data_IF_884298233208
#
_entry.id   IF_884298233208
#
_cell.length_a   1.000
_cell.length_b   1.000
_cell.length_c   1.000
_cell.angle_alpha   90.00
_cell.angle_beta   90.00
_cell.angle_gamma   90.00
#
_symmetry.space_group_name_H-M   'P 1'
#
loop_
_entity.id
_entity.type
_entity.pdbx_description
1 polymer ?
#
# COMPACT_ATOMS: atom_id res chain seq x y z
N UNK A 1 19.58 11.89 1.78
CA UNK A 1 19.41 11.83 0.29
C UNK A 1 19.45 13.40 -0.33
N UNK A 2 20.43 13.66 -0.96
CA UNK A 2 20.59 14.87 -2.11
C UNK A 2 20.01 14.67 -3.11
N UNK A 3 18.98 15.32 -3.56
CA UNK A 3 18.09 15.67 -4.45
C UNK A 3 19.03 16.04 -5.42
N UNK A 4 18.71 15.59 -6.84
CA UNK A 4 19.16 16.10 -8.07
C UNK A 4 18.02 17.08 -8.82
N UNK A 5 18.20 18.03 -9.31
CA UNK A 5 17.07 19.02 -9.96
C UNK A 5 16.11 18.34 -10.56
N UNK A 6 16.08 17.17 -10.98
CA UNK A 6 15.55 16.56 -11.65
C UNK A 6 14.85 15.19 -10.71
N UNK A 7 14.73 15.46 -9.55
CA UNK A 7 14.43 14.62 -8.73
C UNK A 7 13.49 14.90 -7.72
N UNK A 8 12.88 14.52 -7.31
CA UNK A 8 11.53 14.67 -6.10
C UNK A 8 11.08 13.89 -5.06
N UNK A 9 11.19 14.19 -4.35
CA UNK A 9 11.19 13.40 -2.39
C UNK A 9 9.67 13.67 -2.30
N UNK A 10 8.73 12.40 -2.04
CA UNK A 10 7.30 12.82 -1.54
C UNK A 10 7.77 11.72 -0.42
N UNK A 11 7.54 12.50 0.93
CA UNK A 11 7.51 12.01 2.31
C UNK A 11 6.13 12.08 2.66
N UNK A 12 5.56 10.85 3.21
CA UNK A 12 4.22 10.18 3.03
C UNK A 12 3.57 9.27 4.30
N UNK A 13 2.20 10.24 4.99
CA UNK A 13 1.65 9.09 6.00
C UNK A 13 0.32 9.61 5.90
N UNK A 14 -0.17 7.97 6.89
CA UNK A 14 -1.47 8.61 7.25
C UNK A 14 -1.36 8.70 8.62
N UNK A 15 -1.74 10.33 9.09
CA UNK A 15 -2.09 10.87 10.53
C UNK A 15 -3.37 10.30 11.19
N UNK A 16 -2.93 9.96 12.14
CA UNK A 16 -4.60 9.54 13.27
C UNK A 16 -5.46 10.22 12.61
N UNK A 17 -6.69 9.68 12.60
CA UNK A 17 -7.80 10.14 12.70
C UNK A 17 -8.35 11.79 12.97
N UNK A 18 -9.24 12.45 12.27
CA UNK A 18 -9.24 13.04 12.98
C UNK A 18 -10.91 12.72 13.64
N UNK A 19 -11.16 12.88 14.91
CA UNK A 19 -12.44 12.88 15.29
C UNK A 19 -13.49 14.35 15.08
N UNK A 20 -14.61 14.49 14.21
CA UNK A 20 -15.35 15.77 13.82
C UNK A 20 -16.26 16.08 15.30
N UNK A 21 -16.14 17.52 15.21
CA UNK A 21 -16.41 18.27 16.40
C UNK A 21 -17.27 19.34 16.29
N UNK A 22 -18.40 19.68 17.05
CA UNK A 22 -19.26 20.61 16.99
C UNK A 22 -18.72 21.55 18.14
N UNK A 23 -18.59 23.24 17.91
CA UNK A 23 -18.76 23.70 19.36
C UNK A 23 -18.67 23.76 20.38
N UNK A 24 -20.74 23.12 19.98
CA UNK A 24 -21.25 23.28 21.69
C UNK A 24 -22.13 21.60 21.17
N UNK A 25 -21.76 20.79 21.71
CA UNK A 25 -22.57 19.06 21.69
C UNK A 25 -23.32 19.44 22.54
N UNK A 26 -24.42 18.41 22.57
CA UNK A 26 -25.54 17.91 23.47
C UNK A 26 -25.10 16.90 24.13
N UNK A 27 -25.22 16.58 25.14
CA UNK A 27 -24.87 15.84 26.35
C UNK A 27 -25.18 14.38 26.00
N UNK A 28 -26.03 13.79 25.03
CA UNK A 28 -26.31 12.96 24.60
C UNK A 28 -25.00 12.21 23.33
N UNK A 29 -24.85 13.45 22.54
CA UNK A 29 -23.86 13.27 21.60
C UNK A 29 -21.94 13.34 21.72
N UNK A 30 -21.92 13.40 23.34
CA UNK A 30 -20.67 13.37 24.10
C UNK A 30 -20.58 12.28 24.27
N UNK A 31 -21.91 11.30 25.00
CA UNK A 31 -21.60 10.04 25.58
C UNK A 31 -22.21 8.73 24.29
N UNK A 32 -23.19 9.28 24.20
CA UNK A 32 -23.39 8.13 22.92
C UNK A 32 -23.34 7.86 21.37
N UNK A 33 -22.52 8.11 20.87
CA UNK A 33 -22.21 8.24 19.21
C UNK A 33 -20.68 7.77 19.62
N UNK A 34 -20.39 7.04 18.92
CA UNK A 34 -18.91 7.31 18.03
C UNK A 34 -18.91 8.03 16.86
N UNK A 35 -18.08 9.47 17.63
CA UNK A 35 -17.81 10.22 16.70
C UNK A 35 -17.55 10.02 15.27
N UNK A 36 -17.72 10.73 14.46
CA UNK A 36 -17.87 10.51 12.87
C UNK A 36 -16.39 11.31 12.53
N UNK A 37 -15.57 10.16 11.83
CA UNK A 37 -14.16 10.75 12.07
C UNK A 37 -13.51 10.71 10.37
N UNK A 38 -12.69 11.97 9.95
CA UNK A 38 -11.74 11.86 8.36
C UNK A 38 -10.58 11.07 9.00
N UNK A 39 -10.27 10.73 7.79
CA UNK A 39 -8.71 10.04 7.65
C UNK A 39 -8.20 11.06 7.04
N UNK A 40 -6.73 11.01 7.49
CA UNK A 40 -5.66 12.27 6.59
C UNK A 40 -4.43 11.68 6.14
N UNK A 41 -4.57 12.10 4.65
CA UNK A 41 -3.12 11.70 4.45
C UNK A 41 -2.14 12.34 4.14
N UNK A 42 -0.94 12.64 4.94
CA UNK A 42 -0.09 13.65 5.13
C UNK A 42 0.81 13.98 4.48
N UNK A 43 1.60 15.06 3.38
CA UNK A 43 2.69 14.34 3.00
C UNK A 43 3.55 15.68 2.74
N UNK A 44 5.02 15.85 2.46
CA UNK A 44 5.90 16.36 2.19
C UNK A 44 6.55 16.27 0.66
N UNK A 45 5.94 16.72 0.20
CA UNK A 45 7.02 17.30 -1.17
C UNK A 45 8.37 18.06 -1.49
N UNK A 46 9.65 17.34 -1.61
CA UNK A 46 10.84 17.89 -1.61
C UNK A 46 10.99 17.84 -2.87
N UNK A 47 11.85 19.58 -2.97
CA UNK A 47 12.06 19.26 -4.66
C UNK A 47 13.14 21.07 -4.73
N UNK A 48 14.09 20.95 -5.95
CA UNK A 48 14.86 21.70 -5.96
C UNK A 48 14.51 22.81 -7.42
N UNK A 49 14.24 24.00 -6.74
CA UNK A 49 13.86 25.05 -7.39
C UNK A 49 14.88 25.52 -8.56
N UNK A 50 14.89 25.50 -9.63
CA UNK A 50 15.95 25.81 -10.76
C UNK A 50 15.30 27.16 -10.97
N UNK A 51 16.16 27.66 -10.52
CA UNK A 51 15.98 29.44 -10.67
C UNK A 51 16.40 29.86 -12.14
N UNK A 52 17.64 28.74 -12.76
CA UNK A 52 17.90 29.33 -14.20
C UNK A 52 16.87 29.14 -15.56
N UNK A 53 15.44 28.24 -15.13
CA UNK A 53 14.54 27.62 -15.76
C UNK A 53 13.50 29.25 -15.87
N UNK A 54 13.72 30.18 -14.67
CA UNK A 54 13.38 31.37 -15.19
C UNK A 54 13.81 32.60 -15.15
N UNK A 55 14.99 32.54 -14.51
CA UNK A 55 16.01 33.64 -15.37
C UNK A 55 17.68 33.23 -15.32
N UNK A 56 17.92 33.30 -17.23
CA UNK A 56 18.97 32.83 -17.21
C UNK A 56 20.62 33.28 -16.30
N UNK A 57 20.34 34.33 -16.14
CA UNK A 57 21.53 35.48 -15.12
C UNK A 57 21.31 35.18 -13.29
N UNK A 58 20.29 34.26 -12.93
CA UNK A 58 19.86 33.58 -11.91
C UNK A 58 21.32 33.26 -11.23
N UNK A 59 21.70 33.99 -9.79
CA UNK A 59 22.68 32.66 -9.39
C UNK A 59 21.50 31.72 -9.10
N UNK A 60 23.03 30.60 -9.19
CA UNK A 60 22.34 29.01 -8.69
C UNK A 60 21.88 29.08 -7.76
N UNK A 61 20.80 29.24 -7.30
CA UNK A 61 20.37 28.89 -5.78
C UNK A 61 19.49 27.68 -6.05
N UNK A 62 20.91 26.98 -4.91
CA UNK A 62 20.28 25.57 -4.71
C UNK A 62 19.84 24.73 -3.78
N UNK A 63 18.67 25.99 -3.42
CA UNK A 63 17.87 25.90 -2.15
C UNK A 63 17.08 24.68 -2.66
N UNK A 64 16.66 23.59 -1.62
CA UNK A 64 16.03 22.54 -1.50
C UNK A 64 14.61 23.38 -1.06
N UNK A 65 13.49 23.44 -1.74
CA UNK A 65 11.93 23.74 -1.07
C UNK A 65 11.18 22.57 -0.77
N UNK A 66 10.14 22.90 0.10
CA UNK A 66 9.53 21.81 -0.06
C UNK A 66 8.12 22.55 0.20
N UNK A 67 7.17 21.99 -0.25
CA UNK A 67 5.49 22.14 0.05
C UNK A 67 4.77 20.91 0.86
N UNK A 68 4.25 21.18 1.75
CA UNK A 68 3.42 20.61 2.76
C UNK A 68 2.13 20.23 2.27
N UNK A 69 1.38 19.18 2.14
CA UNK A 69 0.05 18.91 1.66
C UNK A 69 -0.65 17.99 2.72
N UNK A 70 -2.30 17.57 2.63
CA UNK A 70 -3.07 16.98 2.97
C UNK A 70 -4.02 16.70 1.96
N UNK A 71 -4.49 15.42 2.12
CA UNK A 71 -5.58 15.02 1.09
C UNK A 71 -7.13 14.02 2.35
N UNK A 72 -7.88 14.83 2.29
CA UNK A 72 -9.03 14.18 3.61
C UNK A 72 -10.34 13.57 2.74
N UNK A 73 -10.69 12.12 2.52
CA UNK A 73 -11.59 11.95 2.23
C UNK A 73 -12.53 11.74 3.78
N UNK A 74 -14.09 11.38 3.94
CA UNK A 74 -15.02 10.40 4.67
C UNK A 74 -14.31 8.97 4.92
N UNK A 75 -13.87 8.29 3.66
CA UNK A 75 -13.60 6.66 3.84
C UNK A 75 -12.34 6.78 5.15
N UNK A 76 -12.71 5.91 5.59
CA UNK A 76 -11.28 5.60 6.43
C UNK A 76 -10.33 4.53 6.41
N UNK A 77 -10.59 4.46 5.28
CA UNK A 77 -9.96 2.88 4.35
C UNK A 77 -8.09 3.04 4.27
N UNK A 78 -7.43 2.69 4.73
CA UNK A 78 -6.09 3.04 4.49
C UNK A 78 -5.12 1.80 4.14
N UNK A 79 -5.74 1.13 2.69
CA UNK A 79 -5.19 0.43 1.65
C UNK A 79 -4.70 1.16 0.70
N UNK A 80 -3.72 -0.14 0.33
CA UNK A 80 -3.17 0.96 -1.41
C UNK A 80 -3.64 1.49 -2.16
N UNK A 81 -4.98 0.88 -2.23
CA UNK A 81 -5.83 1.59 -3.16
C UNK A 81 -6.07 2.96 -2.40
N UNK A 82 -6.56 2.59 -1.44
CA UNK A 82 -6.63 4.56 -1.02
C UNK A 82 -5.95 5.13 -0.86
N UNK A 83 -4.38 4.76 -0.70
CA UNK A 83 -3.21 5.63 -0.96
C UNK A 83 -2.87 6.20 -2.05
N UNK A 84 -2.94 5.35 -3.15
CA UNK A 84 -3.04 5.51 -4.76
C UNK A 84 -4.42 6.89 -4.73
N UNK A 85 -5.74 6.64 -4.33
CA UNK A 85 -6.39 7.28 -4.55
C UNK A 85 -6.24 9.27 -3.87
N UNK A 86 -5.77 8.85 -2.66
CA UNK A 86 -4.45 10.57 -2.02
C UNK A 86 -3.22 10.75 -2.79
N UNK A 87 -2.70 10.11 -3.40
CA UNK A 87 -1.85 9.97 -4.30
C UNK A 87 -2.04 10.91 -5.33
N UNK A 88 -2.96 10.77 -6.27
CA UNK A 88 -3.65 11.38 -7.28
C UNK A 88 -4.11 12.58 -7.58
N UNK A 89 -4.18 13.61 -6.74
CA UNK A 89 -3.97 14.75 -7.07
C UNK A 89 -3.18 15.62 -6.68
N UNK A 90 -2.19 14.66 -6.26
CA UNK A 90 -0.71 15.16 -5.71
C UNK A 90 0.54 14.93 -7.05
N UNK A 91 0.14 13.76 -8.12
CA UNK A 91 0.60 13.68 -9.20
C UNK A 91 0.37 14.02 -10.39
N UNK A 92 -0.74 14.22 -10.61
CA UNK A 92 -1.60 15.00 -11.50
C UNK A 92 -1.78 16.55 -11.26
N UNK A 93 -1.91 17.29 -10.16
CA UNK A 93 -1.88 18.44 -10.28
C UNK A 93 -0.62 19.50 -9.53
N UNK A 94 -0.22 18.42 -7.87
CA UNK A 94 0.76 19.33 -7.18
C UNK A 94 2.15 19.22 -7.78
N UNK A 95 2.56 17.82 -8.43
CA UNK A 95 3.79 18.24 -8.87
C UNK A 95 3.87 18.82 -9.92
N UNK A 96 2.59 19.31 -10.72
CA UNK A 96 3.32 19.46 -12.36
C UNK A 96 2.71 21.08 -11.89
N UNK A 97 2.30 21.52 -11.37
CA UNK A 97 1.84 23.03 -10.90
C UNK A 97 3.37 23.71 -10.55
N UNK A 98 3.92 22.58 -9.52
CA UNK A 98 4.77 23.32 -8.85
C UNK A 98 6.49 23.08 -8.30
N UNK A 99 7.02 22.23 -9.59
CA UNK A 99 7.88 21.48 -9.82
C UNK A 99 8.47 21.91 -11.67
N UNK A 100 9.55 21.25 -12.20
CA UNK A 100 10.00 21.97 -13.28
C UNK A 100 9.63 20.30 -14.34
N UNK A 101 9.44 20.77 -15.40
CA UNK A 101 9.00 19.46 -16.43
C UNK A 101 10.31 18.56 -16.60
N UNK A 102 10.81 19.28 -16.02
CA UNK A 102 12.36 18.45 -16.55
C UNK A 102 12.74 16.92 -15.48
N UNK A 103 12.02 17.66 -14.33
CA UNK A 103 11.99 16.13 -13.29
C UNK A 103 11.60 15.22 -14.08
N UNK A 104 12.10 13.79 -13.81
CA UNK A 104 11.90 12.34 -13.95
C UNK A 104 12.15 11.21 -13.33
N UNK A 105 12.33 11.97 -12.30
CA UNK A 105 12.68 10.81 -10.81
C UNK A 105 11.79 11.33 -9.77
N UNK A 106 10.90 10.78 -9.28
CA UNK A 106 10.52 9.78 -7.64
C UNK A 106 10.92 9.38 -6.82
N UNK A 107 10.77 9.83 -5.71
CA UNK A 107 11.09 9.21 -4.83
C UNK A 107 10.10 9.06 -3.63
N UNK A 108 9.64 7.74 -3.18
CA UNK A 108 8.60 7.83 -2.06
C UNK A 108 9.14 7.82 -1.00
N UNK A 109 8.86 8.32 0.27
CA UNK A 109 9.13 7.53 1.24
C UNK A 109 7.85 7.84 2.31
N UNK A 110 7.82 6.14 2.85
CA UNK A 110 6.38 6.31 3.82
C UNK A 110 6.97 5.36 5.02
N UNK A 111 6.09 4.67 5.77
CA UNK A 111 6.32 3.52 6.71
C UNK A 111 6.18 2.02 6.23
N UNK A 112 6.55 1.03 7.16
CA UNK A 112 6.61 -0.23 6.23
C UNK A 112 5.49 -0.73 6.70
N UNK A 113 4.24 -0.26 7.13
CA UNK A 113 3.13 -1.19 7.04
C UNK A 113 2.67 -1.85 5.98
N UNK A 114 2.32 -3.10 6.53
CA UNK A 114 1.76 -3.71 5.18
C UNK A 114 0.00 -3.58 4.88
N UNK A 115 -0.35 -3.22 5.56
CA UNK A 115 -1.55 -3.26 5.41
C UNK A 115 -1.66 -1.66 4.52
N UNK A 116 -0.89 -0.60 4.29
CA UNK A 116 -0.86 0.46 3.98
C UNK A 116 0.08 0.65 2.87
N UNK A 117 1.35 0.58 2.76
CA UNK A 117 2.20 0.92 1.44
C UNK A 117 3.11 -0.58 1.12
N UNK A 118 3.63 -1.03 2.31
CA UNK A 118 4.94 -2.14 1.90
C UNK A 118 3.96 -3.43 1.53
N UNK A 119 2.73 -3.79 0.37
CA UNK A 119 2.34 -4.73 -0.10
C UNK A 119 2.46 -4.93 -1.24
N UNK A 120 2.40 -5.89 -2.15
CA UNK A 120 2.67 -6.28 -3.49
C UNK A 120 1.41 -5.66 -4.39
N UNK A 121 -0.16 -5.01 -4.29
CA UNK A 121 -1.05 -4.09 -4.58
C UNK A 121 -0.69 -2.44 -4.74
N UNK A 122 0.20 -1.96 -3.76
CA UNK A 122 1.00 -0.87 -3.50
C UNK A 122 1.96 -0.70 -4.98
N UNK A 123 2.93 -1.73 -5.15
CA UNK A 123 3.61 -1.59 -5.88
C UNK A 123 3.02 -2.14 -7.70
N UNK A 124 1.94 -2.84 -7.84
CA UNK A 124 1.22 -3.00 -8.75
C UNK A 124 0.63 -1.34 -9.02
N UNK A 125 0.02 -0.73 -8.43
CA UNK A 125 -0.49 0.46 -8.77
C UNK A 125 0.79 1.41 -9.20
N UNK A 126 1.97 1.36 -8.35
CA UNK A 126 3.02 2.03 -8.82
C UNK A 126 3.80 1.66 -10.30
N UNK A 127 3.17 1.21 -10.56
CA UNK A 127 3.70 0.24 -12.31
C UNK A 127 2.31 0.60 -13.12
N UNK A 128 1.57 0.71 -12.74
CA UNK A 128 0.09 0.87 -13.38
C UNK A 128 -0.23 2.84 -13.81
N UNK A 129 -0.37 2.84 -12.18
CA UNK A 129 -0.95 4.46 -12.24
C UNK A 129 -0.04 5.67 -12.31
N UNK A 130 1.63 5.40 -11.94
CA UNK A 130 2.66 6.76 -11.76
C UNK A 130 2.73 6.96 -13.32
N UNK A 131 2.67 6.24 -14.57
CA UNK A 131 2.94 6.75 -15.44
C UNK A 131 1.64 7.35 -16.32
N UNK A 132 0.56 7.12 -15.76
CA UNK A 132 -0.64 8.34 -16.40
C UNK A 132 -0.92 9.09 -15.65
N UNK A 133 -0.76 8.80 -14.60
CA UNK A 133 -0.62 10.23 -13.22
C UNK A 133 0.37 11.37 -13.22
N UNK A 134 1.71 11.00 -13.75
CA UNK A 134 2.34 11.84 -13.72
C UNK A 134 3.68 11.54 -14.94
N UNK A 135 3.05 11.38 -16.29
CA UNK A 135 3.77 10.77 -17.71
C UNK A 135 5.38 11.58 -17.38
N UNK A 136 5.86 12.63 -16.99
CA UNK A 136 7.25 13.23 -16.98
C UNK A 136 8.04 11.88 -15.98
N UNK A 137 7.59 11.40 -15.14
CA UNK A 137 8.53 10.65 -14.42
C UNK A 137 8.64 9.08 -14.91
N UNK A 138 10.30 8.77 -15.33
CA UNK A 138 10.64 7.57 -16.23
C UNK A 138 10.84 6.65 -14.76
N UNK A 139 11.58 7.20 -13.71
CA UNK A 139 11.80 6.50 -12.12
C UNK A 139 11.28 6.64 -11.34
N UNK A 140 11.32 5.77 -10.57
CA UNK A 140 10.39 5.73 -9.22
C UNK A 140 11.29 5.04 -8.17
N UNK A 141 11.49 5.69 -7.02
CA UNK A 141 11.82 4.69 -6.17
C UNK A 141 11.09 4.35 -4.69
N UNK A 142 10.61 3.40 -4.13
CA UNK A 142 9.99 3.60 -2.91
C UNK A 142 10.90 3.06 -1.70
N UNK A 143 11.06 3.83 -0.63
CA UNK A 143 11.97 3.86 0.91
C UNK A 143 10.79 3.79 1.67
N UNK A 144 11.46 2.78 2.81
CA UNK A 144 10.75 2.27 3.92
C UNK A 144 11.39 2.95 5.15
N UNK A 145 10.79 3.49 6.10
CA UNK A 145 11.49 3.52 7.30
C UNK A 145 11.22 2.53 7.89
N UNK A 146 12.13 1.86 9.13
CA UNK A 146 12.40 0.96 10.06
C UNK A 146 10.82 0.98 10.90
N UNK A 147 10.35 -0.48 11.17
CA UNK A 147 9.21 -0.31 12.05
C UNK A 147 9.25 0.33 13.60
N UNK A 148 8.38 1.25 13.88
CA UNK A 148 8.67 1.27 15.99
C UNK A 148 9.10 2.98 15.86
N UNK A 149 9.96 3.57 14.77
CA UNK A 149 10.78 4.81 15.31
C UNK A 149 10.84 5.41 13.72
N UNK A 150 9.76 6.75 14.08
CA UNK A 150 10.18 8.02 13.45
C UNK A 150 8.80 8.62 12.78
N UNK A 151 9.03 9.74 13.82
CA UNK A 151 8.13 10.90 13.40
C UNK A 151 8.61 11.49 12.23
N UNK A 152 7.76 11.86 11.26
CA UNK A 152 8.57 12.94 10.11
C UNK A 152 7.80 13.78 9.93
N UNK A 153 7.97 14.58 9.23
CA UNK A 153 7.71 15.82 8.40
C UNK A 153 6.29 15.81 8.60
N UNK A 154 5.73 14.93 7.91
CA UNK A 154 4.07 14.66 7.43
C UNK A 154 3.59 14.29 8.70
N UNK A 155 3.90 14.07 10.07
CA UNK A 155 3.42 13.98 11.14
C UNK A 155 3.39 15.47 11.79
N UNK A 156 4.42 16.26 11.58
CA UNK A 156 3.97 18.13 11.53
C UNK A 156 3.11 18.48 11.26
N UNK A 157 2.43 18.06 9.49
CA UNK A 157 1.41 18.42 9.07
C UNK A 157 0.24 18.07 9.29
N UNK A 158 0.08 17.01 9.73
CA UNK A 158 -1.02 16.28 10.32
C UNK A 158 -1.43 16.84 11.54
N UNK A 159 -0.81 17.08 13.02
CA UNK A 159 -0.93 17.72 14.08
C UNK A 159 -1.11 19.16 13.95
N UNK A 160 -0.66 19.91 12.89
CA UNK A 160 -0.70 21.30 12.89
C UNK A 160 -2.18 21.82 12.07
N UNK A 161 -2.67 20.41 11.37
CA UNK A 161 -4.22 20.94 10.47
C UNK A 161 -5.22 20.28 12.02
N UNK A 162 -4.99 19.60 12.47
CA UNK A 162 -6.02 19.22 13.51
C UNK A 162 -6.15 19.94 14.62
N UNK A 163 -5.12 20.48 15.08
CA UNK A 163 -5.04 21.50 16.07
C UNK A 163 -5.67 22.69 15.60
N UNK A 164 -5.48 23.34 14.55
CA UNK A 164 -6.00 24.30 13.93
C UNK A 164 -7.65 24.05 13.61
N UNK A 165 -8.04 23.21 13.46
CA UNK A 165 -9.43 22.50 13.47
C UNK A 165 -9.73 22.75 14.87
N UNK A 166 -9.73 21.73 15.90
CA UNK A 166 -9.66 22.21 16.94
C UNK A 166 -10.09 23.27 17.50
N UNK A 167 -9.03 24.10 17.55
CA UNK A 167 -9.01 25.64 17.86
C UNK A 167 -10.11 26.72 17.37
N UNK A 168 -10.46 26.52 15.96
CA UNK A 168 -11.67 26.54 15.25
C UNK A 168 -13.27 26.50 16.15
N UNK A 169 -13.10 25.07 16.34
CA UNK A 169 -14.21 24.47 16.81
C UNK A 169 -14.10 24.97 18.45
N UNK A 170 -13.20 25.05 18.85
CA UNK A 170 -12.90 25.61 20.39
C UNK A 170 -13.36 27.38 20.53
N UNK A 171 -12.89 27.96 20.14
CA UNK A 171 -13.44 29.16 19.50
C UNK A 171 -14.92 29.73 19.06
N UNK A 172 -15.51 28.57 19.00
CA UNK A 172 -16.70 28.77 17.99
C UNK A 172 -17.05 29.54 17.40
N UNK A 173 -15.77 29.27 16.35
CA UNK A 173 -15.90 29.92 15.20
C UNK A 173 -16.46 29.20 13.51
N UNK A 174 -16.41 27.56 13.98
CA UNK A 174 -17.39 27.13 13.05
C UNK A 174 -17.00 25.89 14.09
N UNK A 175 -18.11 24.91 13.09
CA UNK A 175 -18.40 23.39 13.72
C UNK A 175 -17.81 22.68 12.38
N UNK A 176 -17.06 21.76 12.79
CA UNK A 176 -16.24 20.59 11.92
C UNK A 176 -17.59 19.40 11.92
N UNK A 177 -17.94 19.14 10.70
CA UNK A 177 -19.23 18.07 10.28
C UNK A 177 -18.62 17.21 10.22
N UNK A 178 -18.09 17.31 8.52
CA UNK A 178 -17.76 16.54 7.22
C UNK A 178 -16.17 16.80 6.52
N UNK A 179 -16.01 16.88 6.18
CA UNK A 179 -14.76 17.03 4.99
C UNK A 179 -14.81 18.03 4.71
N UNK A 180 -15.94 18.32 3.88
CA UNK A 180 -15.88 20.20 2.99
C UNK A 180 -15.78 20.88 4.10
N UNK A 181 -16.57 20.96 5.58
CA UNK A 181 -16.27 22.02 6.18
C UNK A 181 -14.90 22.00 6.98
N UNK A 182 -14.23 20.69 6.90
CA UNK A 182 -12.77 20.74 7.66
C UNK A 182 -11.89 21.63 6.31
N UNK A 183 -11.78 21.02 5.02
CA UNK A 183 -11.56 21.71 4.20
C UNK A 183 -11.86 23.24 4.02
N UNK A 184 -12.79 23.84 4.12
CA UNK A 184 -13.26 25.17 3.81
C UNK A 184 -12.99 26.25 5.27
N UNK A 185 -12.66 25.36 6.30
CA UNK A 185 -12.68 26.11 7.46
C UNK A 185 -11.21 26.36 7.28
N UNK A 186 -10.56 25.31 7.16
CA UNK A 186 -9.31 25.61 7.05
C UNK A 186 -8.28 26.78 6.08
N UNK A 187 -9.03 26.37 4.65
CA UNK A 187 -8.66 27.17 3.60
C UNK A 187 -8.74 28.87 3.71
N UNK A 188 -9.91 29.03 4.60
CA UNK A 188 -10.20 30.91 5.40
C UNK A 188 -8.84 31.26 6.33
N UNK A 189 -8.20 29.94 6.83
CA UNK A 189 -7.24 30.45 7.34
C UNK A 189 -5.77 30.52 6.79
N UNK A 190 -5.02 31.39 6.80
CA UNK A 190 -3.44 32.64 6.33
C UNK A 190 -2.43 30.35 6.43
N UNK A 191 -2.54 29.77 5.77
CA UNK A 191 -1.80 29.07 6.10
C UNK A 191 -0.92 28.14 4.35
N UNK A 192 0.38 27.84 4.52
CA UNK A 192 1.12 27.03 3.89
C UNK A 192 1.04 25.46 3.18
N UNK A 193 0.04 24.92 3.52
CA UNK A 193 -0.32 23.66 3.91
C UNK A 193 -1.49 23.34 2.77
N UNK A 194 -1.11 22.97 1.40
CA UNK A 194 -1.74 22.66 0.37
C UNK A 194 -2.92 21.24 0.70
N UNK A 195 -4.73 22.04 0.73
CA UNK A 195 -5.59 20.38 0.37
C UNK A 195 -5.90 19.91 -0.65
N UNK A 196 -6.60 18.93 -0.30
CA UNK A 196 -7.69 18.45 -1.80
C UNK A 196 -8.52 17.40 -0.54
N UNK A 197 -9.83 17.50 -1.42
CA UNK A 197 -10.44 16.53 -0.79
C UNK A 197 -10.62 15.48 -1.76
N UNK A 198 -10.74 13.93 -1.45
CA UNK A 198 -11.29 12.73 -1.90
C UNK A 198 -12.42 12.30 -1.68
N UNK A 199 -12.71 12.07 -2.71
CA UNK A 199 -14.22 11.73 -2.85
C UNK A 199 -14.11 9.89 -2.39
N UNK A 200 -15.13 9.32 -1.57
CA UNK A 200 -15.28 8.23 -1.89
C UNK A 200 -15.44 7.50 -3.23
N UNK A 201 -15.56 7.67 -3.89
CA UNK A 201 -16.00 6.79 -5.10
C UNK A 201 -14.36 6.89 -5.95
N UNK A 202 -13.43 7.55 -5.98
CA UNK A 202 -12.48 7.70 -5.95
C UNK A 202 -11.56 6.55 -5.57
N UNK A 203 -11.94 6.27 -4.24
CA UNK A 203 -11.37 5.05 -3.31
C UNK A 203 -11.72 3.75 -4.37
N UNK A 204 -13.47 3.83 -3.95
CA UNK A 204 -13.80 2.51 -4.56
C UNK A 204 -13.70 2.20 -5.77
N UNK A 205 -13.45 2.72 -6.58
CA UNK A 205 -13.22 2.62 -8.49
C UNK A 205 -11.43 2.28 -8.52
N UNK A 206 -10.59 2.52 -7.27
CA UNK A 206 -9.43 1.71 -7.46
C UNK A 206 -9.23 0.30 -6.99
N UNK A 207 -10.25 0.27 -5.68
CA UNK A 207 -10.44 -1.08 -5.52
C UNK A 207 -10.79 -2.30 -6.24
N UNK A 208 -12.04 -2.35 -6.64
CA UNK A 208 -12.61 -2.87 -7.82
C UNK A 208 -11.53 -3.51 -8.65
N UNK A 209 -10.37 -2.36 -9.33
CA UNK A 209 -9.65 -3.36 -10.38
C UNK A 209 -8.03 -3.94 -9.40
N UNK A 210 -8.21 -4.88 -8.61
CA UNK A 210 -7.52 -5.32 -7.92
C UNK A 210 -7.82 -6.66 -7.96
N UNK A 211 -7.38 -7.44 -9.02
CA UNK A 211 -7.65 -8.79 -9.01
C UNK A 211 -5.97 -9.75 -9.46
N UNK A 212 -5.79 -10.56 -8.92
CA UNK A 212 -4.73 -11.66 -9.16
C UNK A 212 -3.49 -10.89 -9.13
N UNK A 213 -2.59 -10.00 -8.50
CA UNK A 213 -1.32 -9.77 -7.87
C UNK A 213 -0.07 -10.78 -7.55
N UNK A 214 1.11 -10.98 -8.50
CA UNK A 214 2.00 -11.80 -7.87
C UNK A 214 2.46 -11.25 -6.34
N UNK A 215 3.04 -12.83 -5.66
CA UNK A 215 3.11 -12.09 -4.09
C UNK A 215 4.85 -11.85 -4.51
N UNK A 216 5.20 -11.22 -3.63
CA UNK A 216 6.93 -10.91 -3.93
C UNK A 216 7.37 -11.42 -2.57
N UNK A 217 8.40 -12.74 -2.26
CA UNK A 217 8.93 -13.20 -1.37
C UNK A 217 9.56 -12.80 -0.20
N UNK A 218 9.63 -12.44 0.50
CA UNK A 218 10.20 -11.58 1.65
C UNK A 218 10.00 -10.12 1.90
N UNK A 219 8.82 -9.57 1.08
CA UNK A 219 8.78 -8.41 0.89
C UNK A 219 9.05 -7.40 2.57
N UNK A 220 8.61 -8.13 3.65
CA UNK A 220 8.73 -7.31 4.80
C UNK A 220 10.40 -6.72 5.29
N UNK A 221 11.11 -7.51 4.40
CA UNK A 221 12.52 -7.68 4.45
C UNK A 221 13.07 -6.05 3.37
N UNK A 222 12.39 -6.28 2.38
CA UNK A 222 12.70 -5.38 1.39
C UNK A 222 12.91 -3.48 2.40
N UNK A 223 13.60 -2.77 2.01
CA UNK A 223 13.64 -1.52 2.28
C UNK A 223 13.79 -0.46 1.19
N UNK A 224 13.74 -0.97 0.14
CA UNK A 224 13.95 -0.09 -1.50
C UNK A 224 13.27 -1.35 -2.21
N UNK A 225 12.24 -0.23 -3.41
CA UNK A 225 11.71 -0.93 -4.49
C UNK A 225 12.10 0.33 -5.43
N UNK A 226 12.59 -0.18 -6.47
CA UNK A 226 12.48 0.39 -7.71
C UNK A 226 11.96 -0.12 -8.72
N UNK A 227 11.56 0.97 -9.74
CA UNK A 227 11.50 0.99 -10.70
C UNK A 227 11.03 2.13 -12.11
N UNK A 228 11.53 1.23 -13.13
CA UNK A 228 12.08 2.53 -14.24
C UNK A 228 10.86 2.04 -15.87
N UNK A 229 10.12 3.02 -16.31
CA UNK A 229 9.67 3.01 -17.47
C UNK A 229 9.79 1.80 -18.78
N UNK A 230 11.74 1.54 -18.81
CA UNK A 230 12.04 0.66 -19.45
C UNK A 230 12.04 -0.65 -19.57
N UNK A 231 11.57 -0.91 -17.94
CA UNK A 231 10.56 -2.43 -17.50
C UNK A 231 9.62 -1.99 -17.05
N UNK A 232 8.69 -1.47 -17.52
CA UNK A 232 7.57 -0.69 -16.92
C UNK A 232 6.94 -1.95 -16.60
N UNK A 233 6.63 -3.31 -16.59
CA UNK A 233 5.78 -4.30 -15.88
C UNK A 233 7.14 -5.13 -15.05
N UNK A 234 8.38 -4.84 -14.66
CA UNK A 234 9.40 -5.36 -13.27
C UNK A 234 9.48 -4.24 -12.09
N UNK A 235 9.30 -4.98 -11.09
CA UNK A 235 10.34 -4.24 -10.17
C UNK A 235 11.11 -5.05 -9.63
N UNK A 236 12.30 -3.79 -9.12
CA UNK A 236 13.26 -4.15 -8.39
C UNK A 236 13.22 -4.05 -7.15
N UNK A 237 13.57 -5.28 -6.42
CA UNK A 237 13.62 -5.06 -4.62
C UNK A 237 14.47 -5.08 -4.37
N UNK A 238 15.08 -4.59 -3.01
CA UNK A 238 17.03 -4.43 -2.22
C UNK A 238 16.27 -4.35 -1.04
N UNK A 239 17.37 -5.39 -0.25
CA UNK A 239 16.92 -5.43 0.88
C UNK A 239 17.64 -4.00 1.71
N UNK A 240 18.42 -3.17 1.54
CA UNK A 240 18.60 -2.24 2.14
C UNK A 240 18.62 -0.86 1.19
N UNK A 241 18.53 -0.13 1.72
CA UNK A 241 18.29 1.28 0.83
C UNK A 241 19.20 2.01 0.25
N UNK A 242 20.01 2.03 -1.39
CA UNK A 242 21.00 2.60 -1.89
C UNK A 242 20.38 3.79 -2.82
N UNK A 243 21.01 4.83 -2.08
CA UNK A 243 20.40 6.26 -3.02
C UNK A 243 22.03 6.66 -3.38
N UNK A 244 22.91 6.12 -3.85
CA UNK A 244 23.83 6.46 -4.81
C UNK A 244 24.27 5.61 -5.79
N UNK A 245 23.92 5.86 -6.89
CA UNK A 245 24.33 5.37 -8.07
C UNK A 245 23.07 4.43 -8.67
N UNK A 246 21.88 5.15 -8.38
CA UNK A 246 20.64 4.18 -8.90
C UNK A 246 20.49 4.32 -10.75
N UNK A 247 21.67 4.76 -10.98
CA UNK A 247 21.61 4.42 -12.76
C UNK A 247 21.93 2.84 -12.84
N UNK A 248 22.53 1.84 -12.35
CA UNK A 248 22.98 0.69 -12.32
C UNK A 248 22.00 -0.26 -11.93
N UNK A 249 22.12 -1.40 -13.06
CA UNK A 249 21.29 -2.59 -12.65
C UNK A 249 22.38 -3.58 -11.45
N UNK A 250 23.49 -2.97 -10.75
CA UNK A 250 24.09 -3.15 -9.46
C UNK A 250 24.23 -2.22 -8.86
N UNK A 251 24.00 -1.31 -7.30
CA UNK A 251 24.37 -1.18 -6.31
C UNK A 251 25.54 -1.49 -6.13
N UNK A 252 26.44 -1.26 -6.65
CA UNK A 252 28.36 -1.34 -5.93
C UNK A 252 28.38 -1.44 -4.61
N UNK A 253 27.83 -0.51 -3.47
CA UNK A 253 27.99 -0.15 -2.21
C UNK A 253 27.25 -1.30 -1.64
N UNK A 254 26.06 -1.77 -1.64
CA UNK A 254 25.97 -2.92 -0.91
C UNK A 254 26.32 -4.46 -2.23
N UNK A 255 26.32 -5.56 -2.05
CA UNK A 255 26.52 -6.89 -2.29
C UNK A 255 25.36 -7.87 -2.30
N UNK A 256 24.10 -7.05 -2.24
CA UNK A 256 22.68 -7.05 -2.16
C UNK A 256 22.07 -8.05 -3.75
N UNK A 257 21.77 -8.88 -3.22
CA UNK A 257 20.82 -10.04 -4.51
C UNK A 257 19.66 -8.89 -5.03
N UNK A 258 19.89 -8.13 -6.30
CA UNK A 258 18.78 -7.56 -6.90
C UNK A 258 17.57 -8.60 -7.41
N UNK A 259 16.51 -8.76 -6.79
CA UNK A 259 15.20 -9.38 -7.19
C UNK A 259 14.31 -8.43 -8.37
N UNK A 260 14.08 -9.18 -9.47
CA UNK A 260 13.20 -8.53 -10.09
C UNK A 260 11.76 -9.12 -10.42
N UNK A 261 10.78 -8.36 -9.99
CA UNK A 261 9.90 -9.06 -10.03
C UNK A 261 8.70 -8.61 -11.02
N UNK A 262 7.79 -9.41 -11.62
CA UNK A 262 7.19 -9.26 -12.82
C UNK A 262 5.93 -8.93 -12.13
N UNK A 263 5.38 -7.37 -12.80
CA UNK A 263 3.66 -7.15 -12.27
C UNK A 263 2.93 -7.57 -13.23
N UNK A 264 2.17 -8.59 -13.47
CA UNK A 264 1.27 -9.22 -14.95
C UNK A 264 0.46 -8.54 -14.43
N UNK A 265 -0.72 -8.19 -15.78
CA UNK A 265 -1.69 -7.46 -15.91
C UNK A 265 -2.93 -8.55 -16.52
N UNK A 266 -3.58 -9.38 -16.01
CA UNK A 266 -4.60 -10.01 -17.11
C UNK A 266 -5.57 -8.84 -17.48
N UNK A 267 -5.56 -7.81 -17.83
CA UNK A 267 -6.66 -6.63 -18.36
C UNK A 267 -6.02 -6.58 -19.77
N UNK A 268 -6.79 -7.75 -20.68
CA UNK A 268 -7.40 -7.00 -22.29
C UNK A 268 -8.54 -8.02 -22.31
N UNK A 269 -9.79 -7.78 -22.94
CA UNK A 269 -10.91 -7.98 -23.67
C UNK A 269 -10.59 -9.07 -24.40
N UNK A 270 -11.59 -10.08 -24.94
CA UNK A 270 -12.12 -10.59 -25.75
C UNK A 270 -10.80 -11.31 -26.69
N UNK A 271 -10.32 -12.53 -26.62
CA UNK A 271 -10.33 -13.58 -27.63
C UNK A 271 -9.68 -14.92 -27.19
N UNK A 272 -9.97 -15.72 -27.65
CA UNK A 272 -9.24 -17.13 -27.73
C UNK A 272 -8.69 -18.05 -26.09
N UNK A 273 -9.62 -18.66 -25.90
CA UNK A 273 -9.30 -20.11 -25.06
C UNK A 273 -8.42 -20.70 -26.07
N UNK A 274 -6.78 -21.00 -25.19
CA UNK A 274 -6.18 -22.13 -25.62
C UNK A 274 -4.88 -21.46 -24.37
N UNK A 275 -4.45 -22.42 -23.77
CA UNK A 275 -3.26 -23.17 -23.11
C UNK A 275 -3.34 -22.79 -21.60
N UNK A 276 -4.16 -23.32 -20.78
CA UNK A 276 -3.74 -23.35 -19.36
C UNK A 276 -2.95 -24.74 -19.27
N UNK A 277 -1.93 -24.96 -18.62
CA UNK A 277 -1.45 -26.02 -17.98
C UNK A 277 -2.11 -26.60 -17.02
N UNK A 278 -2.55 -27.96 -16.59
CA UNK A 278 -3.37 -28.33 -15.97
C UNK A 278 -2.66 -28.36 -14.18
N UNK A 279 -3.61 -28.49 -13.36
CA UNK A 279 -3.55 -28.07 -11.76
C UNK A 279 -2.67 -29.84 -11.50
N UNK A 280 -1.77 -30.25 -10.87
CA UNK A 280 -0.66 -31.13 -10.66
C UNK A 280 -1.87 -31.54 -9.94
N UNK A 281 -2.45 -32.98 -10.54
CA UNK A 281 -3.07 -34.38 -9.96
C UNK A 281 -2.36 -35.28 -9.44
N UNK A 282 -2.53 -35.01 -7.82
CA UNK A 282 -1.63 -35.88 -6.90
C UNK A 282 -2.59 -37.32 -7.91
N UNK A 283 -1.96 -38.35 -8.98
CA UNK A 283 -2.67 -39.39 -9.27
C UNK A 283 -1.38 -40.45 -8.89
N UNK A 284 -1.66 -41.22 -7.87
CA UNK A 284 -0.91 -42.44 -7.22
C UNK A 284 -0.93 -42.09 -5.80
N UNK A 285 -1.75 -42.57 -4.94
CA UNK A 285 -1.81 -42.67 -3.68
C UNK A 285 -2.12 -43.96 -3.19
N UNK A 286 -1.46 -44.69 -2.40
CA UNK A 286 -1.26 -46.23 -2.02
C UNK A 286 -1.55 -46.31 -0.57
N UNK A 287 -2.22 -47.64 0.14
CA UNK A 287 -2.49 -47.86 1.33
C UNK A 287 -0.47 -47.92 2.43
N UNK A 288 -0.44 -47.37 3.30
CA UNK A 288 0.58 -47.12 4.35
C UNK A 288 1.64 -45.82 3.54
N UNK A 289 1.04 -45.09 2.72
CA UNK A 289 1.53 -43.94 2.30
C UNK A 289 1.49 -42.86 3.52
N UNK A 290 1.99 -41.87 3.65
CA UNK A 290 2.01 -40.95 5.04
C UNK A 290 1.64 -39.55 4.00
N UNK A 291 0.61 -38.95 4.55
CA UNK A 291 -0.06 -37.73 3.57
C UNK A 291 -0.68 -36.57 4.86
N UNK A 292 -0.16 -35.11 3.31
CA UNK A 292 -0.60 -34.26 4.42
C UNK A 292 -1.97 -33.53 4.19
N UNK A 293 -2.66 -34.22 5.03
CA UNK A 293 -4.27 -33.40 5.02
C UNK A 293 -4.38 -32.23 5.51
N UNK A 294 -5.39 -31.46 4.28
CA UNK A 294 -5.37 -29.95 5.18
C UNK A 294 -6.68 -29.94 5.25
N UNK A 295 -7.48 -29.42 6.54
CA UNK A 295 -8.90 -29.15 7.34
C UNK A 295 -8.63 -27.97 7.58
N UNK A 296 -9.69 -27.52 6.66
CA UNK A 296 -10.22 -25.76 6.43
C UNK A 296 -11.60 -25.72 7.78
N UNK A 297 -11.24 -25.35 8.73
CA UNK A 297 -12.72 -24.79 9.84
C UNK A 297 -13.04 -23.25 9.46
N UNK A 298 -14.51 -23.06 9.87
CA UNK A 298 -14.89 -21.87 9.82
C UNK A 298 -13.89 -20.75 9.95
N UNK A 299 -12.51 -20.49 11.12
CA UNK A 299 -11.96 -19.86 11.40
C UNK A 299 -10.16 -20.05 11.18
N UNK A 300 -10.24 -21.08 10.86
CA UNK A 300 -8.71 -21.57 10.61
C UNK A 300 -8.62 -22.75 9.56
N UNK A 301 -7.55 -22.97 8.91
CA UNK A 301 -6.97 -23.59 8.20
C UNK A 301 -6.08 -24.69 9.31
N UNK A 302 -6.34 -25.92 9.19
CA UNK A 302 -4.97 -26.76 10.01
C UNK A 302 -4.78 -28.14 9.32
N UNK A 303 -3.01 -28.22 9.53
CA UNK A 303 -2.56 -29.09 8.35
C UNK A 303 -2.31 -30.77 9.54
N UNK A 304 -2.78 -32.20 9.32
CA UNK A 304 -2.59 -33.25 10.33
C UNK A 304 -1.54 -34.19 8.90
N UNK A 305 -0.97 -34.93 9.81
CA UNK A 305 -0.33 -35.84 8.91
C UNK A 305 -1.01 -37.00 9.68
N UNK A 306 -1.34 -38.01 8.38
CA UNK A 306 -1.80 -39.64 8.52
C UNK A 306 -1.28 -40.41 7.77
N UNK A 307 -1.82 -41.45 8.00
CA UNK A 307 -1.68 -42.80 7.10
C UNK A 307 -2.59 -42.97 6.07
N UNK A 308 -2.57 -43.66 5.24
CA UNK A 308 -4.04 -44.24 4.72
C UNK A 308 -4.17 -45.50 4.95
N UNK A 309 -5.05 -45.94 5.57
CA UNK A 309 -5.50 -47.68 5.91
C UNK A 309 -6.60 -48.24 4.98
N UNK A 310 -7.64 -47.80 4.06
CA UNK A 310 -8.15 -48.08 3.47
C UNK A 310 -8.58 -47.24 2.54
N UNK A 311 -9.27 -47.79 1.29
CA UNK A 311 -9.93 -46.44 0.08
C UNK A 311 -11.14 -47.11 0.11
N UNK A 312 -12.13 -46.55 0.49
CA UNK A 312 -13.80 -47.39 0.43
C UNK A 312 -14.53 -45.46 0.17
N UNK A 313 -15.55 -46.40 -0.78
CA UNK A 313 -16.40 -44.63 -1.10
C UNK A 313 -17.41 -45.06 -0.53
N UNK A 314 -17.92 -44.57 0.36
CA UNK A 314 -19.81 -44.41 1.10
C UNK A 314 -20.16 -42.48 1.19
N UNK A 315 -21.90 -42.74 0.90
CA UNK A 315 -22.14 -41.27 1.15
C UNK A 315 -22.56 -41.35 2.69
N UNK A 316 -22.61 -40.45 3.86
CA UNK A 316 -23.44 -39.59 4.23
C UNK A 316 -23.36 -38.85 5.64
N UNK A 317 -23.54 -37.94 5.58
CA UNK A 317 -23.89 -36.98 6.78
C UNK A 317 -23.75 -36.58 7.68
N UNK A 318 -23.40 -35.64 8.85
CA UNK A 318 -23.64 -34.89 9.65
C UNK A 318 -21.99 -34.98 10.92
N UNK A 319 -22.51 -33.43 11.43
CA UNK A 319 -21.43 -33.28 12.14
C UNK A 319 -21.24 -33.42 13.62
N UNK A 320 -20.89 -34.65 14.28
CA UNK A 320 -19.80 -34.27 15.72
C UNK A 320 -18.26 -34.72 16.11
N UNK A 321 -17.97 -34.19 16.65
CA UNK A 321 -16.02 -34.39 17.34
C UNK A 321 -16.50 -34.33 17.99
N UNK A 322 -16.53 -35.74 18.88
CA UNK A 322 -15.87 -35.55 20.54
C UNK A 322 -14.95 -37.00 20.59
N UNK A 323 -13.64 -36.28 21.36
CA UNK A 323 -12.67 -36.87 21.78
C UNK A 323 -12.89 -37.90 23.11
N UNK A 324 -12.47 -39.23 22.83
CA UNK A 324 -11.42 -39.72 23.01
C UNK A 324 -10.84 -41.29 22.58
N UNK A 325 -9.83 -41.46 23.14
CA UNK A 325 -9.20 -42.94 23.51
C UNK A 325 -9.15 -44.34 22.08
N UNK A 326 -9.56 -44.10 21.08
CA UNK A 326 -9.13 -45.10 19.88
C UNK A 326 -8.28 -43.80 18.88
N UNK A 327 -7.45 -44.73 18.37
CA UNK A 327 -6.77 -44.01 16.94
C UNK A 327 -7.94 -43.80 16.33
N UNK A 328 -7.60 -42.35 15.92
CA UNK A 328 -8.63 -41.45 14.83
C UNK A 328 -8.75 -41.89 13.79
N UNK A 329 -9.13 -42.69 13.34
CA UNK A 329 -9.53 -42.93 11.82
C UNK A 329 -10.50 -41.98 11.12
N UNK A 330 -10.30 -41.39 10.24
CA UNK A 330 -11.37 -40.25 9.54
C UNK A 330 -11.12 -40.52 8.14
N UNK A 331 -12.36 -40.43 7.64
CA UNK A 331 -12.73 -40.09 5.89
C UNK A 331 -12.32 -38.79 5.65
N UNK A 332 -11.04 -38.95 4.08
CA UNK A 332 -11.00 -37.76 3.42
C UNK A 332 -10.80 -37.60 2.36
N UNK A 333 -11.21 -36.89 1.89
CA UNK A 333 -11.60 -36.33 0.50
C UNK A 333 -10.04 -36.14 -0.18
N UNK A 334 -10.00 -37.19 -1.62
CA UNK A 334 -8.56 -36.79 -2.33
C UNK A 334 -8.21 -35.66 -2.81
N UNK A 335 -8.84 -34.22 -2.84
CA UNK A 335 -9.25 -32.87 -2.55
C UNK A 335 -8.46 -32.39 -1.82
N UNK A 336 -8.50 -33.19 -0.34
CA UNK A 336 -7.84 -32.44 0.60
C UNK A 336 -6.32 -32.93 0.77
N UNK A 337 -5.89 -33.49 0.29
CA UNK A 337 -4.63 -34.18 0.34
C UNK A 337 -3.90 -33.60 -0.30
N UNK A 338 -2.46 -32.15 0.45
CA UNK A 338 -1.94 -31.65 -0.23
C UNK A 338 -0.54 -31.97 -1.02
N UNK A 339 0.02 -33.17 0.34
CA UNK A 339 1.27 -33.51 -0.16
C UNK A 339 1.37 -35.43 0.12
N UNK A 340 2.37 -35.83 0.00
CA UNK A 340 2.56 -37.01 0.09
C UNK A 340 4.26 -37.59 0.89
N UNK A 341 4.32 -38.01 2.13
CA UNK A 341 5.76 -37.95 2.54
C UNK A 341 5.80 -38.86 2.51
N UNK A 342 7.48 -39.52 1.79
CA UNK A 342 8.01 -40.68 2.15
C UNK A 342 8.44 -40.84 3.68
N UNK A 343 8.25 -42.82 3.87
CA UNK A 343 8.12 -43.20 5.37
C UNK A 343 9.37 -42.30 5.88
N UNK A 344 9.09 -41.84 7.41
CA UNK A 344 10.11 -41.70 8.29
C UNK A 344 11.12 -43.24 8.75
N UNK A 345 12.73 -42.69 8.54
CA UNK A 345 13.28 -43.85 8.68
C UNK A 345 13.65 -44.02 10.28
#
# INVERSE_FOLDING_TARGET
MNLSPNEILLHIDFSENYALKYYSEVQAAHFGASKKQLSLHTGVLYFKENTKDLDENAEADDGTKNLSFCTVPENLEHGAHAVWAHLKPILEELVPNNVSSKVDSVHFWSDGLSSQYKNCLNFFYLTELLPILCPSIKRSTWNFSTAGHGKGAMDGVGGALKRMADTLVARGIADITDSDSFLQNLKKTERTVKLYKIENTDIANLKEKSKDIPQIPNIMQKHQIIWNIIEKKKITTQDLSCFSGIQEDVCSHFMTKKRHVLMNNRFSDTESDSDNPPANAIKNIAQNDYVVIKLAGKKSVRFYVGVIISQDARKCREDKFTFPEQDDIAEVDLSDIVDVLSQPS
#
